data_IF_062840012931
#
_entry.id   IF_062840012931
#
_cell.length_a   1.000
_cell.length_b   1.000
_cell.length_c   1.000
_cell.angle_alpha   90.00
_cell.angle_beta   90.00
_cell.angle_gamma   90.00
#
_symmetry.space_group_name_H-M   'P 1'
#
loop_
_entity.id
_entity.type
_entity.pdbx_description
1 polymer ?
#
# COMPACT_ATOMS: atom_id res chain seq x y z
N UNK A 1 31.78 -11.64 -3.89
CA UNK A 1 30.53 -11.11 -3.49
C UNK A 1 30.99 -11.49 -2.06
N UNK A 2 30.56 -10.33 -1.35
CA UNK A 2 30.50 -10.59 0.04
C UNK A 2 29.21 -11.85 0.53
N UNK A 3 29.08 -12.90 1.59
CA UNK A 3 28.52 -13.44 1.82
C UNK A 3 27.40 -12.48 2.60
N UNK A 4 26.35 -12.51 2.43
CA UNK A 4 25.20 -11.61 3.67
C UNK A 4 25.55 -12.01 4.93
N UNK A 5 26.15 -12.55 5.09
CA UNK A 5 26.77 -13.08 6.66
C UNK A 5 28.09 -12.39 6.95
N UNK A 6 28.81 -12.06 6.26
CA UNK A 6 29.95 -11.31 6.04
C UNK A 6 29.15 -9.91 6.31
N UNK A 7 28.12 -9.31 5.50
CA UNK A 7 27.83 -8.26 5.62
C UNK A 7 26.90 -7.68 6.94
N UNK A 8 26.23 -8.68 7.48
CA UNK A 8 25.76 -8.71 8.55
C UNK A 8 26.73 -8.11 9.51
N UNK A 9 27.77 -9.37 9.76
CA UNK A 9 29.18 -8.97 10.55
C UNK A 9 29.50 -7.56 10.95
N UNK A 10 29.71 -7.01 9.82
CA UNK A 10 30.23 -5.93 9.99
C UNK A 10 28.98 -4.78 10.13
N UNK A 11 28.09 -5.13 10.42
CA UNK A 11 27.07 -4.48 10.69
C UNK A 11 26.20 -4.53 11.68
N UNK A 12 26.71 -5.81 12.43
CA UNK A 12 25.72 -6.02 14.04
C UNK A 12 26.36 -5.22 15.04
N UNK A 13 27.70 -5.12 15.41
CA UNK A 13 27.60 -3.92 15.73
C UNK A 13 26.79 -2.53 16.45
N UNK A 14 26.62 -2.41 15.48
CA UNK A 14 25.43 -0.78 15.29
C UNK A 14 24.16 -1.33 15.62
N UNK A 15 23.53 -2.79 15.57
CA UNK A 15 22.38 -2.99 15.54
C UNK A 15 22.25 -4.05 16.78
N UNK A 16 23.13 -4.55 17.19
CA UNK A 16 22.84 -5.66 18.59
C UNK A 16 21.99 -5.32 19.44
N UNK A 17 21.37 -4.28 19.77
CA UNK A 17 20.31 -4.34 21.29
C UNK A 17 19.02 -3.66 20.17
N UNK A 18 19.07 -3.48 19.27
CA UNK A 18 17.55 -3.24 18.10
C UNK A 18 17.49 -4.75 17.02
N UNK A 19 18.32 -5.81 16.99
CA UNK A 19 17.86 -6.68 16.87
C UNK A 19 16.47 -7.69 17.68
N UNK A 20 15.87 -8.47 16.15
CA UNK A 20 14.55 -9.22 16.76
C UNK A 20 15.17 -10.05 17.14
N UNK A 21 14.54 -11.16 18.19
CA UNK A 21 14.45 -12.41 18.42
C UNK A 21 13.76 -13.12 17.46
N UNK A 22 14.32 -14.58 17.43
CA UNK A 22 13.82 -15.41 16.08
C UNK A 22 12.30 -15.71 16.50
N UNK A 23 11.74 -15.59 17.82
CA UNK A 23 10.37 -15.76 18.79
C UNK A 23 9.59 -14.37 18.40
N UNK A 24 10.08 -13.14 18.11
CA UNK A 24 9.44 -12.29 17.39
C UNK A 24 8.53 -12.12 16.31
N UNK A 25 8.95 -13.11 15.45
CA UNK A 25 8.98 -13.03 13.98
C UNK A 25 7.53 -13.94 13.92
N UNK A 26 6.41 -13.31 13.84
CA UNK A 26 5.19 -13.86 13.34
C UNK A 26 5.18 -14.59 12.20
N UNK A 27 4.62 -15.57 12.01
CA UNK A 27 3.69 -16.45 10.80
C UNK A 27 2.76 -16.82 10.94
N UNK A 28 2.15 -16.90 12.00
CA UNK A 28 1.04 -17.78 12.28
C UNK A 28 0.04 -16.96 11.44
N UNK A 29 -1.27 -17.63 11.13
CA UNK A 29 -2.35 -16.73 10.75
C UNK A 29 -1.89 -16.12 9.20
N UNK A 30 -1.04 -15.90 9.00
CA UNK A 30 -0.63 -15.39 7.72
C UNK A 30 -0.65 -16.20 6.47
N UNK A 31 -0.94 -15.56 5.11
CA UNK A 31 -0.88 -15.86 4.00
C UNK A 31 0.62 -16.35 3.45
N UNK A 32 1.25 -16.83 2.74
CA UNK A 32 3.01 -16.91 2.62
C UNK A 32 2.83 -15.52 1.81
N UNK A 33 2.23 -14.80 1.18
CA UNK A 33 2.33 -13.63 0.54
C UNK A 33 2.34 -12.16 1.53
N UNK A 34 2.30 -12.34 2.44
CA UNK A 34 2.02 -11.43 4.38
C UNK A 34 3.13 -11.94 4.77
N UNK A 35 4.05 -12.90 4.55
CA UNK A 35 4.73 -12.96 5.66
C UNK A 35 6.04 -12.19 5.90
N UNK A 36 6.14 -11.87 6.98
CA UNK A 36 7.34 -10.47 7.17
C UNK A 36 8.46 -10.76 6.61
N UNK A 37 9.00 -11.52 6.25
CA UNK A 37 10.72 -12.16 5.40
C UNK A 37 10.15 -11.62 3.97
N UNK A 38 9.23 -11.63 3.03
CA UNK A 38 8.82 -11.36 1.62
C UNK A 38 8.20 -9.89 1.99
N UNK A 39 7.69 -9.32 2.77
CA UNK A 39 7.43 -8.17 2.87
C UNK A 39 8.70 -7.00 2.97
N UNK A 40 9.67 -7.76 3.60
CA UNK A 40 11.15 -6.83 4.17
C UNK A 40 11.66 -7.02 2.67
N UNK A 41 11.68 -7.92 1.77
CA UNK A 41 12.63 -8.51 0.77
C UNK A 41 11.16 -7.48 -0.63
N UNK A 42 10.33 -7.45 -0.07
CA UNK A 42 9.25 -6.72 -1.08
C UNK A 42 10.13 -4.89 -0.89
N UNK A 43 10.37 -4.68 0.01
CA UNK A 43 10.63 -3.17 0.72
C UNK A 43 12.26 -2.83 0.31
N UNK A 44 12.86 -3.57 0.41
CA UNK A 44 13.98 -4.02 0.02
C UNK A 44 14.59 -3.75 -1.57
N UNK A 45 13.71 -4.23 -2.18
CA UNK A 45 13.30 -4.15 -3.69
C UNK A 45 12.49 -2.73 -3.98
N UNK A 46 12.00 -2.22 -3.38
CA UNK A 46 11.26 -0.82 -4.21
C UNK A 46 12.48 -0.20 -3.60
N UNK A 47 13.05 -0.07 -2.89
CA UNK A 47 14.26 0.99 -2.21
C UNK A 47 15.60 0.88 -3.06
N UNK A 48 15.66 -0.47 -3.54
CA UNK A 48 17.17 -0.58 -4.87
C UNK A 48 16.54 -0.31 -6.00
N UNK A 49 15.26 -0.54 -6.39
CA UNK A 49 14.80 -0.35 -7.83
C UNK A 49 14.62 1.61 -7.82
N UNK A 50 14.25 2.35 -6.41
CA UNK A 50 14.92 3.22 -7.11
C UNK A 50 16.02 4.29 -6.24
N UNK A 51 16.60 3.70 -6.42
CA UNK A 51 18.29 4.27 -5.34
C UNK A 51 18.50 5.59 -6.19
N UNK A 52 18.59 6.08 -7.46
CA UNK A 52 19.20 6.86 -8.55
C UNK A 52 18.03 8.52 -7.70
N UNK A 53 17.36 8.41 -8.14
CA UNK A 53 16.91 9.48 -7.94
C UNK A 53 15.87 9.66 -6.95
N UNK A 54 15.89 8.69 -5.75
CA UNK A 54 14.95 8.17 -4.61
C UNK A 54 13.38 8.33 -4.48
N UNK A 55 12.51 7.89 -3.96
CA UNK A 55 11.59 7.42 -3.52
C UNK A 55 10.37 8.47 -3.73
N UNK A 56 10.79 9.42 -3.28
CA UNK A 56 9.90 10.29 -3.19
C UNK A 56 10.23 11.39 -4.29
N UNK A 57 11.13 11.25 -4.99
CA UNK A 57 11.06 12.50 -5.98
C UNK A 57 10.32 11.47 -7.24
N UNK A 58 10.80 10.17 -7.00
CA UNK A 58 9.79 9.17 -7.94
C UNK A 58 8.75 9.20 -8.19
N UNK A 59 7.75 9.33 -6.77
CA UNK A 59 6.48 9.65 -6.80
C UNK A 59 6.37 11.00 -7.54
N UNK A 60 6.49 12.63 -7.16
CA UNK A 60 6.70 13.70 -7.02
C UNK A 60 6.94 13.81 -8.85
N UNK A 61 7.70 13.27 -9.73
CA UNK A 61 7.50 13.50 -10.84
C UNK A 61 6.80 12.68 -11.66
N UNK A 62 6.15 11.80 -11.47
CA UNK A 62 5.15 10.83 -12.06
C UNK A 62 3.45 11.88 -11.63
N UNK A 63 3.67 12.34 -10.81
CA UNK A 63 2.58 13.25 -10.64
C UNK A 63 2.66 14.74 -11.12
N UNK A 64 3.76 15.21 -11.03
CA UNK A 64 3.68 16.13 -11.57
C UNK A 64 3.80 16.83 -12.84
N UNK A 65 4.29 15.49 -13.66
CA UNK A 65 3.60 15.11 -15.21
C UNK A 65 2.93 16.17 -15.56
N UNK A 66 2.17 16.56 -16.38
CA UNK A 66 0.99 17.16 -17.08
C UNK A 66 0.85 16.39 -18.50
N UNK A 67 1.87 15.31 -18.99
CA UNK A 67 1.66 14.86 -19.99
C UNK A 67 0.83 13.70 -19.83
N UNK A 68 0.65 13.16 -18.61
CA UNK A 68 0.10 11.91 -18.61
C UNK A 68 -1.40 12.01 -18.06
N UNK A 69 -2.24 11.33 -18.66
CA UNK A 69 -3.98 10.76 -17.89
C UNK A 69 -3.72 10.42 -16.52
N UNK A 70 -4.61 10.59 -15.66
CA UNK A 70 -5.01 10.08 -14.17
C UNK A 70 -4.50 9.09 -14.53
N UNK A 71 -4.53 8.01 -15.38
CA UNK A 71 -4.52 6.22 -15.57
C UNK A 71 -3.40 5.77 -15.52
N UNK A 72 -2.74 6.75 -16.31
CA UNK A 72 -1.29 6.68 -16.69
C UNK A 72 -0.48 7.12 -15.37
N UNK A 73 -0.15 8.11 -14.76
CA UNK A 73 -0.42 8.47 -13.52
C UNK A 73 -0.31 7.50 -12.56
N UNK A 74 -1.76 6.66 -12.08
CA UNK A 74 -1.80 5.44 -11.21
C UNK A 74 -0.97 4.39 -11.88
N UNK A 75 -0.67 4.21 -12.88
CA UNK A 75 0.02 3.07 -13.87
C UNK A 75 1.60 3.29 -13.22
N UNK A 76 2.18 4.31 -12.99
CA UNK A 76 3.28 4.78 -13.32
C UNK A 76 3.87 4.11 -11.46
N UNK A 77 3.04 4.93 -10.53
CA UNK A 77 2.82 4.75 -9.16
C UNK A 77 2.97 3.71 -9.04
N UNK A 78 1.97 2.54 -9.57
CA UNK A 78 2.40 0.76 -9.39
C UNK A 78 3.99 0.59 -9.73
N UNK A 79 4.33 1.24 -11.09
CA UNK A 79 5.48 0.73 -11.44
C UNK A 79 6.69 0.93 -10.21
N UNK A 80 6.39 2.13 -9.90
CA UNK A 80 7.79 2.23 -8.65
C UNK A 80 7.10 1.53 -7.70
N UNK A 81 6.03 1.17 -7.11
CA UNK A 81 6.16 0.08 -5.89
C UNK A 81 6.28 -1.34 -6.71
N UNK A 82 5.98 -1.89 -7.69
CA UNK A 82 6.14 -3.09 -8.17
C UNK A 82 7.08 -2.91 -8.69
N UNK A 83 8.56 -3.51 -8.31
CA UNK A 83 9.71 -3.38 -9.26
C UNK A 83 9.57 -5.17 -9.43
N UNK A 84 9.72 -5.52 -10.80
CA UNK A 84 10.21 -7.10 -10.87
C UNK A 84 10.76 -8.07 -9.87
N UNK A 85 10.84 -9.05 -9.88
CA UNK A 85 11.59 -9.94 -8.57
C UNK A 85 12.69 -10.91 -9.48
N UNK A 86 13.57 -11.29 -9.38
CA UNK A 86 14.18 -12.42 -10.30
C UNK A 86 15.28 -12.67 -8.54
N UNK A 87 16.30 -14.26 -8.73
CA UNK A 87 16.54 -14.89 -8.07
C UNK A 87 15.56 -15.51 -6.66
N UNK A 88 16.18 -15.52 -5.53
CA UNK A 88 15.85 -16.06 -4.53
C UNK A 88 14.38 -15.95 -4.00
N UNK A 89 14.18 -14.05 -3.60
CA UNK A 89 12.84 -14.08 -3.70
C UNK A 89 11.82 -14.90 -4.71
N UNK A 90 11.71 -14.22 -5.94
CA UNK A 90 10.93 -15.26 -6.65
C UNK A 90 10.52 -16.27 -6.64
N UNK A 91 11.14 -17.42 -6.22
CA UNK A 91 10.50 -18.91 -5.78
C UNK A 91 10.85 -19.21 -4.48
N UNK A 92 10.47 -17.68 -3.19
CA UNK A 92 10.57 -18.41 -1.52
C UNK A 92 9.54 -17.20 -0.94
N UNK A 93 8.64 -18.02 0.22
CA UNK A 93 7.92 -17.14 0.76
C UNK A 93 9.18 -16.72 2.01
N UNK A 94 9.57 -17.54 2.53
CA UNK A 94 10.58 -17.87 4.16
C UNK A 94 11.73 -18.08 3.35
N UNK A 95 12.90 -17.86 4.27
CA UNK A 95 14.33 -18.45 4.58
C UNK A 95 14.22 -20.11 4.24
N UNK A 96 14.83 -21.06 2.89
CA UNK A 96 14.79 -22.37 2.63
C UNK A 96 13.39 -22.81 2.54
N UNK A 97 12.13 -21.99 2.22
CA UNK A 97 10.81 -22.66 2.04
C UNK A 97 10.21 -22.05 0.39
N UNK A 98 10.37 -22.85 -0.60
CA UNK A 98 10.22 -22.54 -1.84
C UNK A 98 8.41 -22.38 -2.37
N UNK A 99 8.47 -21.79 -3.15
CA UNK A 99 6.65 -21.31 -3.74
C UNK A 99 6.73 -22.51 -4.78
N UNK A 100 5.91 -22.62 -5.11
CA UNK A 100 5.44 -23.59 -6.48
C UNK A 100 4.71 -23.24 -7.78
N UNK A 101 5.49 -21.66 -7.68
CA UNK A 101 5.13 -20.73 -9.00
C UNK A 101 6.02 -20.13 -8.57
N UNK A 102 6.71 -19.53 -9.71
CA UNK A 102 7.72 -17.78 -9.44
C UNK A 102 6.73 -16.66 -9.77
N UNK A 103 7.22 -16.05 -8.31
CA UNK A 103 6.27 -14.46 -8.44
C UNK A 103 7.38 -13.76 -9.85
N UNK A 104 6.27 -12.88 -10.37
CA UNK A 104 6.89 -11.52 -11.01
C UNK A 104 7.06 -10.61 -10.11
N UNK A 105 6.20 -10.51 -9.28
CA UNK A 105 6.35 -8.96 -8.69
C UNK A 105 6.55 -9.07 -6.96
N UNK A 106 7.12 -9.27 -5.45
CA UNK A 106 6.62 -9.09 -4.32
C UNK A 106 5.58 -8.61 -4.13
N UNK A 107 5.28 -7.30 -5.05
CA UNK A 107 3.80 -6.57 -3.98
C UNK A 107 2.60 -7.14 -5.45
N UNK A 108 1.96 -7.03 -5.06
CA UNK A 108 0.73 -7.23 -5.80
C UNK A 108 0.07 -5.93 -6.01
N UNK A 109 -0.81 -5.65 -7.06
CA UNK A 109 -0.99 -4.46 -7.66
C UNK A 109 -2.03 -3.86 -6.61
N UNK A 110 -2.86 -5.17 -5.93
CA UNK A 110 -3.64 -4.61 -5.03
C UNK A 110 -3.44 -3.75 -4.01
N UNK A 111 -1.74 -4.48 -3.32
CA UNK A 111 -1.01 -4.13 -2.12
C UNK A 111 -0.36 -2.41 -2.85
N UNK A 112 -0.05 -2.27 -3.61
CA UNK A 112 0.77 -1.11 -4.25
C UNK A 112 -0.58 0.04 -4.24
N UNK A 113 -1.37 -0.47 -4.78
CA UNK A 113 -3.17 0.75 -4.29
C UNK A 113 -3.52 1.05 -3.21
N UNK A 114 -3.33 -0.03 -2.31
CA UNK A 114 -3.61 0.65 -0.88
C UNK A 114 -2.20 1.13 -0.34
N UNK A 115 -0.89 0.80 -0.59
CA UNK A 115 -0.07 2.03 -0.49
C UNK A 115 -0.26 3.52 -1.17
N UNK A 116 -0.55 3.29 -2.05
CA UNK A 116 -0.80 4.53 -3.01
C UNK A 116 -1.71 5.90 -2.16
N UNK A 117 -3.06 5.15 -1.81
CA UNK A 117 -3.90 5.70 -0.97
C UNK A 117 -3.95 5.91 0.15
N UNK A 118 -3.31 4.95 0.63
CA UNK A 118 -3.29 5.25 2.28
C UNK A 118 -1.98 5.88 2.53
N UNK A 119 -1.07 5.85 2.15
CA UNK A 119 0.98 6.33 2.70
C UNK A 119 1.15 7.65 1.47
N UNK A 120 1.08 6.98 0.35
CA UNK A 120 1.58 8.21 -0.56
C UNK A 120 0.99 9.31 -1.02
N UNK A 121 -0.66 9.31 -1.28
CA UNK A 121 -1.15 9.89 -1.53
C UNK A 121 -1.32 10.88 0.32
N UNK A 122 -1.41 10.80 0.94
CA UNK A 122 -1.73 11.51 2.22
C UNK A 122 -0.09 12.03 2.22
N UNK A 123 0.77 11.82 2.41
CA UNK A 123 2.43 11.57 2.69
C UNK A 123 2.62 13.32 1.60
N UNK A 124 2.47 12.90 0.54
CA UNK A 124 2.72 14.01 -0.25
C UNK A 124 1.83 15.11 -0.30
N UNK A 125 0.87 15.12 0.03
CA UNK A 125 -0.16 16.30 0.51
C UNK A 125 0.70 17.10 1.76
N UNK A 126 1.23 16.07 2.50
CA UNK A 126 1.58 16.77 3.72
C UNK A 126 2.76 17.99 3.39
N UNK A 127 3.67 16.98 2.44
CA UNK A 127 4.80 17.34 1.99
C UNK A 127 4.81 18.74 1.18
N UNK A 128 3.43 18.11 0.27
CA UNK A 128 3.53 19.88 -0.64
C UNK A 128 2.69 21.05 0.47
N UNK A 129 1.74 20.76 1.31
CA UNK A 129 1.25 21.62 2.06
C UNK A 129 2.24 22.37 2.87
N UNK A 130 3.46 21.57 3.55
CA UNK A 130 4.85 22.09 4.30
C UNK A 130 5.14 23.38 3.31
N UNK A 131 5.60 22.77 2.08
CA UNK A 131 6.38 23.71 1.04
C UNK A 131 5.30 24.61 0.57
N UNK A 132 4.32 24.66 0.64
CA UNK A 132 3.04 25.83 0.12
C UNK A 132 2.78 25.19 -1.18
N UNK A 133 3.08 24.38 -1.91
CA UNK A 133 2.71 23.81 -3.61
C UNK A 133 1.58 23.27 -3.61
N UNK A 134 0.52 24.27 -3.56
CA UNK A 134 -0.98 24.17 -3.83
C UNK A 134 -1.19 23.05 -4.77
N UNK A 135 -0.33 22.98 -6.28
CA UNK A 135 -0.75 22.63 -7.38
C UNK A 135 -0.44 21.19 -6.94
N UNK A 136 0.29 20.19 -6.55
CA UNK A 136 0.45 18.93 -6.35
C UNK A 136 -0.55 18.58 -5.29
N UNK A 137 -1.09 19.13 -4.30
CA UNK A 137 -2.54 18.71 -3.64
C UNK A 137 -3.14 18.93 -4.26
N UNK A 138 -4.14 19.66 -5.22
CA UNK A 138 -4.78 20.04 -6.10
C UNK A 138 -4.85 18.42 -6.99
N UNK A 139 -4.08 18.43 -7.57
CA UNK A 139 -3.27 17.38 -8.36
C UNK A 139 -3.78 15.52 -7.45
N UNK A 140 -3.38 15.90 -6.40
CA UNK A 140 -3.31 14.26 -5.93
C UNK A 140 -5.24 14.59 -5.57
N UNK A 141 -5.52 15.16 -4.74
CA UNK A 141 -7.03 15.48 -4.42
C UNK A 141 -7.82 14.66 -5.25
N UNK A 142 -7.44 14.97 -6.79
CA UNK A 142 -8.50 14.72 -8.27
C UNK A 142 -8.03 13.89 -8.77
N UNK A 143 -6.84 12.89 -8.61
CA UNK A 143 -6.39 11.94 -8.90
C UNK A 143 -6.99 11.06 -7.74
N UNK A 144 -7.44 11.19 -6.61
CA UNK A 144 -7.96 10.38 -5.39
C UNK A 144 -9.42 10.12 -5.49
N UNK A 145 -9.86 11.19 -6.29
CA UNK A 145 -11.23 10.89 -6.43
C UNK A 145 -12.13 10.52 -7.60
N UNK A 146 -10.75 10.30 -8.35
CA UNK A 146 -11.22 9.33 -9.72
C UNK A 146 -10.41 8.07 -9.75
N UNK A 147 -9.61 7.49 -8.34
CA UNK A 147 -9.17 6.39 -8.12
C UNK A 147 -10.20 5.29 -8.17
N UNK A 148 -9.91 4.45 -8.80
CA UNK A 148 -10.80 3.16 -8.51
C UNK A 148 -11.12 2.49 -7.38
N UNK A 149 -11.89 1.78 -6.48
CA UNK A 149 -12.01 1.44 -5.59
C UNK A 149 -11.14 0.37 -5.38
N UNK A 150 -11.02 0.23 -4.17
CA UNK A 150 -10.03 -0.59 -3.90
C UNK A 150 -10.47 -2.24 -2.96
N UNK A 151 -9.36 -2.95 -3.21
CA UNK A 151 -9.88 -4.50 -2.61
C UNK A 151 -11.20 -4.57 -1.61
N UNK A 152 -12.12 -4.96 -1.70
CA UNK A 152 -13.17 -5.35 -0.14
C UNK A 152 -12.29 -5.55 1.32
N UNK A 153 -12.85 -5.37 1.97
CA UNK A 153 -12.40 -5.95 3.20
C UNK A 153 -13.90 -5.76 4.09
N UNK A 154 -13.80 -6.53 5.35
CA UNK A 154 -14.52 -7.04 6.69
C UNK A 154 -15.76 -5.52 6.36
N UNK A 155 -15.38 -4.33 6.59
CA UNK A 155 -16.24 -3.47 6.53
C UNK A 155 -16.71 -2.91 5.26
N UNK A 156 -15.96 -3.40 4.37
CA UNK A 156 -17.24 -3.38 3.02
C UNK A 156 -18.41 -4.46 3.20
N UNK A 157 -17.52 -5.44 3.40
CA UNK A 157 -18.76 -6.32 3.50
C UNK A 157 -20.01 -6.07 4.46
N UNK A 158 -19.45 -5.52 5.96
CA UNK A 158 -20.27 -5.24 6.24
C UNK A 158 -21.83 -4.52 6.00
N UNK A 159 -20.90 -3.46 5.23
CA UNK A 159 -22.13 -2.38 4.60
C UNK A 159 -23.10 -2.32 3.48
N UNK A 160 -22.63 -3.73 2.64
CA UNK A 160 -23.20 -4.27 1.88
C UNK A 160 -23.93 -5.50 2.69
N UNK A 161 -24.00 -5.94 3.62
CA UNK A 161 -24.84 -7.00 4.27
C UNK A 161 -26.17 -6.60 4.91
N UNK A 162 -25.54 -4.71 5.09
CA UNK A 162 -26.93 -4.13 6.15
C UNK A 162 -27.60 -2.55 5.35
N UNK A 163 -26.68 -2.10 4.54
CA UNK A 163 -27.26 -0.98 4.27
C UNK A 163 -27.62 -1.07 2.42
N UNK A 164 -26.96 -2.07 1.81
CA UNK A 164 -27.24 -2.09 0.71
C UNK A 164 -27.96 -3.52 0.39
N UNK A 165 -28.32 -3.21 -0.60
CA UNK A 165 -29.58 -4.57 -0.98
C UNK A 165 -28.77 -5.74 -1.27
N UNK A 166 -27.94 -5.01 -2.51
CA UNK A 166 -26.92 -5.95 -2.67
C UNK A 166 -25.63 -5.71 -3.36
N UNK A 167 -24.54 -6.13 -3.75
CA UNK A 167 -23.15 -6.12 -4.33
C UNK A 167 -23.46 -5.01 -5.61
N UNK A 168 -24.29 -5.13 -6.11
CA UNK A 168 -24.56 -3.69 -7.71
C UNK A 168 -24.80 -2.44 -6.92
N UNK A 169 -25.80 -2.46 -6.52
CA UNK A 169 -25.85 -1.04 -5.35
C UNK A 169 -25.20 -0.47 -4.90
N UNK A 170 -24.36 -1.61 -3.73
CA UNK A 170 -22.82 -1.40 -2.92
C UNK A 170 -22.19 -0.79 -4.44
N UNK A 171 -21.80 -1.15 -5.30
CA UNK A 171 -20.39 -1.13 -6.52
C UNK A 171 -21.13 0.04 -7.24
N UNK A 172 -22.14 0.45 -7.48
CA UNK A 172 -23.09 1.85 -8.23
C UNK A 172 -22.55 3.18 -6.94
N UNK A 173 -22.89 2.49 -6.00
CA UNK A 173 -22.63 4.05 -4.88
C UNK A 173 -21.24 4.25 -4.45
N UNK A 174 -20.40 3.22 -4.48
CA UNK A 174 -19.30 3.28 -4.00
C UNK A 174 -18.39 2.65 -5.06
N UNK A 175 -17.93 3.64 -5.90
CA UNK A 175 -17.43 3.82 -7.37
C UNK A 175 -16.08 4.15 -7.31
N UNK A 176 -15.71 4.96 -6.09
CA UNK A 176 -14.33 5.08 -6.26
C UNK A 176 -13.47 4.70 -4.65
N UNK A 177 -12.26 5.21 -5.00
CA UNK A 177 -11.40 4.97 -3.24
C UNK A 177 -11.67 5.82 -2.40
N UNK A 178 -12.36 7.27 -2.79
CA UNK A 178 -12.69 8.08 -1.93
C UNK A 178 -14.07 7.74 -0.93
N UNK A 179 -14.95 7.25 -2.01
CA UNK A 179 -16.22 6.94 -1.38
C UNK A 179 -15.96 5.69 -0.29
N UNK A 180 -15.19 4.88 -0.87
CA UNK A 180 -14.49 3.70 0.36
C UNK A 180 -14.17 3.99 1.51
N UNK A 181 -12.94 4.73 1.20
CA UNK A 181 -12.49 5.30 2.59
C UNK A 181 -13.07 6.19 2.98
N UNK A 182 -14.33 6.58 2.55
CA UNK A 182 -15.49 7.89 3.17
C UNK A 182 -16.15 6.71 4.44
N UNK A 183 -16.94 5.24 3.53
CA UNK A 183 -17.85 4.32 4.13
C UNK A 183 -16.47 3.83 5.63
N UNK A 184 -15.42 3.14 5.58
CA UNK A 184 -14.66 3.09 6.20
C UNK A 184 -14.34 4.27 7.38
N UNK A 185 -14.20 5.67 7.17
CA UNK A 185 -14.21 6.53 8.30
C UNK A 185 -15.54 6.45 8.89
N UNK A 186 -16.62 6.18 8.28
CA UNK A 186 -18.17 6.20 9.12
C UNK A 186 -18.26 4.74 9.79
N UNK A 187 -17.75 3.70 9.04
CA UNK A 187 -17.71 2.70 10.45
C UNK A 187 -16.80 3.15 11.31
N UNK A 188 -15.61 3.23 11.70
CA UNK A 188 -14.81 3.83 12.80
C UNK A 188 -15.49 4.64 13.85
N UNK A 189 -16.09 6.40 12.99
CA UNK A 189 -16.17 7.26 13.43
C UNK A 189 -17.78 6.88 14.41
N UNK A 190 -18.65 5.54 13.89
CA UNK A 190 -20.35 6.21 14.22
C UNK A 190 -20.43 4.32 14.25
N UNK A 191 -20.15 3.46 13.25
CA UNK A 191 -21.11 2.12 13.51
C UNK A 191 -20.12 1.45 14.68
N UNK A 192 -19.03 1.57 14.93
CA UNK A 192 -18.36 1.27 16.07
C UNK A 192 -18.32 1.23 17.15
N UNK A 193 -19.02 2.67 17.54
CA UNK A 193 -19.50 3.17 18.62
C UNK A 193 -20.66 2.80 18.87
N UNK A 194 -22.15 2.29 17.53
CA UNK A 194 -23.36 2.35 17.77
C UNK A 194 -23.88 3.68 17.84
N UNK A 195 -23.46 4.40 17.06
CA UNK A 195 -23.85 5.63 17.31
C UNK A 195 -24.65 6.24 16.03
N UNK A 196 -25.35 5.38 15.79
CA UNK A 196 -26.66 5.61 14.67
C UNK A 196 -27.24 6.87 14.80
N UNK A 197 -27.27 7.91 15.86
CA UNK A 197 -28.35 8.67 16.03
C UNK A 197 -27.63 10.07 15.36
N UNK A 198 -26.21 9.96 15.19
CA UNK A 198 -25.13 11.31 14.29
C UNK A 198 -24.60 10.36 13.94
N UNK A 199 -25.08 9.42 12.88
CA UNK A 199 -24.33 8.53 11.79
C UNK A 199 -25.04 9.83 10.60
N UNK A 200 -23.53 10.27 10.10
CA UNK A 200 -23.61 11.01 8.87
C UNK A 200 -24.16 10.33 7.53
N UNK A 201 -24.54 9.06 7.67
CA UNK A 201 -24.88 7.95 6.35
C UNK A 201 -26.37 7.83 6.27
N UNK A 202 -27.31 8.05 7.10
CA UNK A 202 -28.37 7.82 7.80
C UNK A 202 -29.41 8.85 7.75
N UNK A 203 -28.37 10.21 7.96
CA UNK A 203 -29.27 11.67 7.70
C UNK A 203 -29.01 12.24 6.19
#
# INVERSE_FOLDING_TARGET
MRDIKGIWRDLESEFKDKAMSAEQWNFFRLRPENFPTKRIAGMSYIISHNQEISLMKGFLSAISDNSFTDKQISQKLRKILMPSVSGYWANHYKFGHETSKQSKHLIGKNRADDIIINIIFPSIIAYSQKIRNRIVSKKILQLYTLYPPLQDNWITRFFIGRIFYDQNEYSEMINSALRQQGLIHIYKSSCSAKDCINCPFIR
#
